data_IF_121204981741
#
_entry.id   IF_121204981741
#
_cell.length_a   1.000
_cell.length_b   1.000
_cell.length_c   1.000
_cell.angle_alpha   90.00
_cell.angle_beta   90.00
_cell.angle_gamma   90.00
#
_symmetry.space_group_name_H-M   'P 1'
#
loop_
_entity.id
_entity.type
_entity.pdbx_description
1 polymer ?
#
# COMPACT_ATOMS: atom_id res chain seq x y z
N UNK A 1 18.55 20.92 112.35
CA UNK A 1 17.00 21.34 112.81
C UNK A 1 16.53 21.74 111.32
N UNK A 2 16.32 21.15 110.37
CA UNK A 2 14.67 21.17 110.25
C UNK A 2 13.98 21.70 109.40
N UNK A 3 13.27 21.85 108.44
CA UNK A 3 12.37 20.39 108.17
C UNK A 3 11.72 20.77 106.46
N UNK A 4 11.39 19.68 105.37
CA UNK A 4 11.10 20.04 104.28
C UNK A 4 9.21 20.69 104.63
N UNK A 5 8.48 21.31 103.85
CA UNK A 5 7.47 20.91 103.29
C UNK A 5 7.06 21.03 101.78
N UNK A 6 6.95 20.70 100.94
CA UNK A 6 6.09 20.80 99.31
C UNK A 6 4.99 21.20 99.25
N UNK A 7 4.08 22.34 98.89
CA UNK A 7 2.92 22.38 98.40
C UNK A 7 2.78 22.26 96.99
N UNK A 8 2.49 22.01 95.86
CA UNK A 8 2.08 21.87 94.26
C UNK A 8 0.88 22.68 94.51
N UNK A 9 0.46 23.48 93.14
CA UNK A 9 -0.25 24.02 92.97
C UNK A 9 -0.58 24.24 90.95
N UNK A 10 -1.21 23.24 90.62
CA UNK A 10 -1.56 23.19 89.02
C UNK A 10 -2.18 24.89 88.98
N UNK A 11 -1.16 25.65 88.03
CA UNK A 11 -1.93 26.51 86.97
C UNK A 11 -1.87 26.28 85.46
N UNK A 12 -3.10 25.89 85.09
CA UNK A 12 -2.98 25.91 83.61
C UNK A 12 -3.50 26.88 83.67
N UNK A 13 -2.02 27.51 82.14
CA UNK A 13 -1.98 28.14 81.34
C UNK A 13 -2.43 28.12 79.91
N UNK A 14 -3.78 28.35 79.46
CA UNK A 14 -4.42 28.43 78.62
C UNK A 14 -3.51 29.37 77.43
N UNK A 15 -2.60 28.12 76.56
CA UNK A 15 -1.49 28.92 75.56
C UNK A 15 -2.62 28.93 74.14
N UNK A 16 -3.21 29.88 73.94
CA UNK A 16 -3.60 30.32 72.53
C UNK A 16 -2.66 30.37 71.37
N UNK A 17 -2.16 29.55 71.18
CA UNK A 17 -1.30 28.90 69.92
C UNK A 17 -2.56 29.30 68.59
N UNK A 18 -2.05 30.99 68.07
CA UNK A 18 -2.99 30.79 67.02
C UNK A 18 -2.02 30.10 65.54
N UNK A 19 -2.55 29.11 65.99
CA UNK A 19 -2.05 27.91 64.42
C UNK A 19 -2.02 28.76 63.40
N UNK A 20 -1.69 29.72 62.61
CA UNK A 20 -2.10 29.80 60.97
C UNK A 20 -1.82 28.76 60.42
N UNK A 21 -3.10 28.17 60.69
CA UNK A 21 -3.30 27.16 59.42
C UNK A 21 -3.13 27.67 58.43
N UNK A 22 -2.27 27.47 57.26
CA UNK A 22 -2.42 27.54 55.66
C UNK A 22 -3.57 27.18 55.28
N UNK A 23 -4.12 28.61 54.93
CA UNK A 23 -5.67 28.04 54.14
C UNK A 23 -5.31 27.81 52.65
N UNK A 24 -5.03 26.34 52.75
CA UNK A 24 -4.97 25.68 51.27
C UNK A 24 -6.46 26.21 50.45
N UNK A 25 -6.31 27.17 49.39
CA UNK A 25 -7.18 27.73 48.87
C UNK A 25 -7.13 25.96 47.54
N UNK A 26 -8.33 25.66 47.81
CA UNK A 26 -8.86 24.46 47.20
C UNK A 26 -8.90 25.21 46.00
N UNK A 27 -7.56 24.68 44.67
CA UNK A 27 -7.67 25.40 43.79
C UNK A 27 -8.96 25.00 42.74
N UNK A 28 -9.54 25.69 41.65
CA UNK A 28 -10.56 25.60 41.02
C UNK A 28 -10.37 24.21 40.22
N UNK A 29 -10.97 23.47 40.04
CA UNK A 29 -10.48 22.15 39.24
C UNK A 29 -10.67 22.78 37.55
N UNK A 30 -10.18 22.51 36.71
CA UNK A 30 -10.84 22.50 35.27
C UNK A 30 -10.75 21.40 34.90
N UNK A 31 -12.44 21.03 34.60
CA UNK A 31 -12.96 19.86 34.09
C UNK A 31 -13.39 19.80 32.66
N UNK A 32 -12.99 20.85 31.86
CA UNK A 32 -13.28 21.10 30.35
C UNK A 32 -11.95 21.41 29.70
N UNK A 33 -11.46 21.34 28.69
CA UNK A 33 -10.22 21.86 28.03
C UNK A 33 -10.86 22.07 26.43
N UNK A 34 -10.32 23.37 26.23
CA UNK A 34 -11.05 23.78 24.52
C UNK A 34 -9.43 23.83 24.14
N UNK A 35 -9.00 23.39 22.64
CA UNK A 35 -7.82 23.39 21.76
C UNK A 35 -8.56 24.02 20.64
N UNK A 36 -8.21 24.70 20.09
CA UNK A 36 -8.05 25.08 19.04
C UNK A 36 -6.81 25.56 17.92
N UNK A 37 -6.80 24.61 16.97
CA UNK A 37 -6.08 24.62 16.08
C UNK A 37 -5.90 25.10 14.75
N UNK A 38 -5.19 26.38 14.17
CA UNK A 38 -5.29 26.71 12.99
C UNK A 38 -4.03 26.62 12.04
N UNK A 39 -4.05 25.91 10.52
CA UNK A 39 -3.01 25.73 10.04
C UNK A 39 -3.20 26.06 8.51
N UNK A 40 -1.71 26.27 8.52
CA UNK A 40 -1.68 27.08 6.46
C UNK A 40 -1.01 26.09 6.00
N UNK A 41 -0.43 24.78 6.02
CA UNK A 41 0.02 23.90 5.37
C UNK A 41 -0.78 23.08 4.03
N UNK A 42 0.46 23.20 3.63
CA UNK A 42 0.31 22.86 2.01
C UNK A 42 0.48 21.31 1.92
N UNK A 43 0.17 20.72 0.33
CA UNK A 43 0.47 19.19 0.32
C UNK A 43 2.04 19.96 -0.41
N UNK A 44 3.06 18.38 0.01
CA UNK A 44 4.13 18.97 -0.50
C UNK A 44 5.02 19.61 0.96
N UNK A 45 4.76 20.31 1.78
CA UNK A 45 5.65 20.58 3.34
C UNK A 45 5.89 19.68 3.63
N UNK A 46 6.99 19.77 4.56
CA UNK A 46 7.69 18.96 5.48
C UNK A 46 7.50 19.29 7.22
N UNK A 47 6.75 18.59 7.76
CA UNK A 47 6.71 18.33 8.92
C UNK A 47 8.10 18.74 10.07
N UNK A 48 9.14 18.90 9.46
CA UNK A 48 10.40 18.92 9.74
C UNK A 48 10.63 20.36 9.63
N UNK A 49 10.23 21.38 9.21
CA UNK A 49 10.93 22.85 8.61
C UNK A 49 8.95 23.43 8.87
N UNK A 50 8.19 22.80 9.59
CA UNK A 50 7.09 23.25 9.95
C UNK A 50 7.15 24.44 11.36
N UNK A 51 6.62 26.22 11.06
CA UNK A 51 6.70 26.87 12.40
C UNK A 51 5.59 26.65 13.43
N UNK A 52 5.55 26.15 14.71
CA UNK A 52 4.46 26.23 15.71
C UNK A 52 4.49 27.55 16.42
N UNK A 53 2.95 28.22 16.39
CA UNK A 53 2.96 28.87 17.48
C UNK A 53 2.07 28.47 18.32
N UNK A 54 1.96 28.86 19.51
CA UNK A 54 1.24 28.35 20.57
C UNK A 54 0.74 29.62 21.30
N UNK A 55 -0.28 29.89 21.72
CA UNK A 55 -1.43 30.90 22.49
C UNK A 55 -1.23 31.86 21.91
N UNK A 56 -1.00 31.73 20.58
CA UNK A 56 -1.61 32.80 19.36
C UNK A 56 -2.25 32.08 18.21
N UNK A 57 -3.51 32.35 17.36
CA UNK A 57 -4.55 32.22 16.42
C UNK A 57 -3.57 32.76 15.55
N UNK A 58 -2.40 33.12 14.96
CA UNK A 58 -1.66 33.54 13.98
C UNK A 58 0.03 33.47 14.53
N UNK A 59 0.37 33.08 13.31
CA UNK A 59 2.40 33.57 13.00
C UNK A 59 2.99 32.73 13.03
N UNK A 60 2.22 31.63 12.98
CA UNK A 60 3.04 29.82 12.69
C UNK A 60 2.30 29.36 11.42
N UNK A 61 3.02 28.14 10.90
CA UNK A 61 1.70 27.73 9.82
C UNK A 61 1.62 26.58 10.78
N UNK A 62 1.28 26.31 12.18
CA UNK A 62 0.45 25.61 12.87
C UNK A 62 0.48 26.72 14.30
N UNK A 63 -0.86 27.01 14.40
CA UNK A 63 -1.48 27.85 15.31
C UNK A 63 -2.01 27.42 16.43
N UNK A 64 -1.78 26.58 17.43
CA UNK A 64 -2.43 26.40 18.96
C UNK A 64 -2.95 27.15 19.76
N UNK A 65 -3.86 27.52 20.15
CA UNK A 65 -4.42 28.31 21.03
C UNK A 65 -5.69 27.99 21.72
N UNK A 66 -5.81 28.32 22.87
CA UNK A 66 -6.74 28.29 23.91
C UNK A 66 -7.67 29.22 24.31
N UNK A 67 -8.92 29.52 24.41
CA UNK A 67 -9.68 30.77 24.23
C UNK A 67 -9.98 30.56 26.55
N UNK A 68 -9.67 29.68 26.88
CA UNK A 68 -10.04 29.78 28.09
C UNK A 68 -8.75 30.58 29.08
N UNK A 69 -9.30 31.00 30.23
CA UNK A 69 -8.61 31.99 30.96
C UNK A 69 -7.63 31.18 32.45
N UNK A 70 -7.63 30.14 32.21
CA UNK A 70 -7.91 29.11 33.49
C UNK A 70 -6.67 28.69 32.83
N UNK A 71 -5.42 28.32 32.01
CA UNK A 71 -4.51 27.81 31.45
C UNK A 71 -3.76 28.06 30.48
N UNK A 72 -2.61 28.38 30.23
CA UNK A 72 -1.82 28.30 28.89
C UNK A 72 -1.37 26.98 28.21
N UNK A 73 -0.93 27.25 27.09
CA UNK A 73 -0.40 26.29 26.63
C UNK A 73 1.19 26.94 26.60
N UNK A 74 2.13 25.55 27.36
CA UNK A 74 3.34 26.03 27.27
C UNK A 74 4.38 25.28 26.87
N UNK A 75 4.23 24.12 25.70
CA UNK A 75 4.82 23.67 24.97
C UNK A 75 4.32 22.98 23.96
N UNK A 76 4.43 22.78 22.60
CA UNK A 76 3.82 21.99 21.56
C UNK A 76 4.49 21.50 20.50
N UNK A 77 4.79 20.11 20.55
CA UNK A 77 5.24 19.53 19.33
C UNK A 77 4.90 18.66 18.49
N UNK A 78 5.11 18.87 17.04
CA UNK A 78 5.00 17.34 16.11
C UNK A 78 5.65 16.27 16.99
N UNK A 79 4.87 15.32 16.79
CA UNK A 79 5.33 13.68 17.62
C UNK A 79 5.06 12.48 16.21
N UNK A 80 4.11 13.19 15.00
CA UNK A 80 4.42 12.24 13.75
C UNK A 80 3.99 12.60 12.85
N UNK A 81 4.62 13.01 11.91
CA UNK A 81 4.52 13.79 10.60
C UNK A 81 5.10 12.70 8.98
N UNK A 82 5.68 13.92 8.58
CA UNK A 82 5.98 13.01 7.23
C UNK A 82 7.40 14.23 6.55
N UNK A 83 7.99 13.92 5.53
CA UNK A 83 8.98 15.00 5.22
C UNK A 83 8.66 15.42 3.91
N UNK A 84 6.54 15.04 2.99
CA UNK A 84 6.31 15.33 2.39
C UNK A 84 5.35 15.24 2.56
N UNK A 85 4.17 16.44 2.93
CA UNK A 85 2.50 15.90 3.35
C UNK A 85 1.72 15.84 2.10
N UNK A 86 1.04 14.61 1.84
CA UNK A 86 -0.03 14.32 0.83
C UNK A 86 -1.28 14.78 1.54
N UNK A 87 -2.34 14.97 0.17
CA UNK A 87 -3.53 14.68 0.78
C UNK A 87 -4.04 13.50 1.54
N UNK A 88 -4.92 13.99 2.75
CA UNK A 88 -5.31 12.87 3.69
C UNK A 88 -4.26 12.53 4.89
N UNK A 89 -3.36 13.10 4.93
CA UNK A 89 -2.14 13.12 6.13
C UNK A 89 -2.77 13.86 7.31
N UNK A 90 -2.57 13.05 8.55
CA UNK A 90 -2.79 13.28 9.70
C UNK A 90 -1.84 13.06 10.43
N UNK A 91 -1.65 14.55 10.94
CA UNK A 91 -0.10 15.13 11.78
C UNK A 91 -0.77 14.88 13.16
N UNK A 92 0.14 14.31 14.30
CA UNK A 92 0.13 14.12 15.29
C UNK A 92 0.69 14.99 16.50
N UNK A 93 0.33 15.85 17.51
CA UNK A 93 0.95 16.82 18.34
C UNK A 93 1.01 16.41 19.62
N UNK A 94 1.71 16.81 20.21
CA UNK A 94 2.09 16.51 22.16
C UNK A 94 1.75 17.94 22.30
N UNK A 95 0.90 18.31 23.39
CA UNK A 95 0.82 19.85 23.94
C UNK A 95 0.69 19.77 25.67
N UNK A 96 1.65 20.85 26.00
CA UNK A 96 1.77 20.69 27.36
C UNK A 96 0.95 22.39 27.66
N UNK A 97 -0.26 21.37 28.60
CA UNK A 97 -0.66 22.72 29.25
C UNK A 97 -0.50 23.34 30.82
N UNK A 98 -0.42 24.27 31.42
CA UNK A 98 -0.16 24.66 32.92
C UNK A 98 -1.35 25.58 33.17
N UNK A 99 -1.30 25.28 34.35
CA UNK A 99 -3.24 25.87 34.94
C UNK A 99 -2.58 27.18 35.62
N UNK A 100 -3.51 27.87 35.23
CA UNK A 100 -2.96 29.24 36.43
C UNK A 100 -3.28 28.97 37.49
N UNK A 101 -2.54 29.77 38.62
CA UNK A 101 -2.07 29.65 40.14
C UNK A 101 -3.69 29.01 40.92
N UNK A 102 -4.59 29.93 40.77
CA UNK A 102 -6.20 29.16 41.08
C UNK A 102 -6.59 28.11 40.51
N UNK A 103 -6.34 27.36 39.24
CA UNK A 103 -6.66 26.29 38.99
C UNK A 103 -6.22 25.27 38.95
N UNK A 104 -6.68 23.86 38.75
CA UNK A 104 -5.96 22.51 38.92
C UNK A 104 -6.96 21.39 37.29
N UNK A 105 -6.03 21.31 36.66
CA UNK A 105 -6.34 20.06 35.76
C UNK A 105 -7.27 18.71 37.08
N UNK A 106 -8.46 18.51 36.22
CA UNK A 106 -8.91 16.82 37.02
C UNK A 106 -7.68 15.75 36.84
N UNK A 107 -8.47 15.08 37.47
CA UNK A 107 -7.27 13.70 37.67
C UNK A 107 -7.49 12.86 36.61
N UNK A 108 -8.53 12.64 35.76
CA UNK A 108 -8.26 11.71 34.26
C UNK A 108 -9.22 12.79 33.41
N UNK A 109 -8.79 13.11 31.98
CA UNK A 109 -9.37 13.06 31.26
C UNK A 109 -9.78 12.68 29.85
N UNK A 110 -11.10 12.50 29.61
CA UNK A 110 -11.61 11.63 27.94
C UNK A 110 -12.35 12.62 26.94
N UNK A 111 -12.60 11.97 25.89
CA UNK A 111 -12.98 12.87 24.58
C UNK A 111 -14.30 13.69 25.16
N UNK A 112 -15.01 13.12 26.24
CA UNK A 112 -16.01 14.10 26.89
C UNK A 112 -15.62 15.68 27.28
N UNK A 113 -14.09 15.47 27.54
CA UNK A 113 -13.64 16.65 28.61
C UNK A 113 -12.96 17.47 27.32
N UNK A 114 -12.30 16.98 26.00
CA UNK A 114 -11.59 17.49 25.63
C UNK A 114 -12.10 17.81 24.03
N UNK A 115 -12.26 19.46 23.81
CA UNK A 115 -12.82 19.58 22.90
C UNK A 115 -11.24 20.28 21.84
N UNK A 116 -10.99 19.67 20.73
CA UNK A 116 -10.17 19.87 19.79
C UNK A 116 -10.92 20.31 18.38
N UNK A 117 -10.79 22.11 17.92
CA UNK A 117 -11.07 22.47 16.87
C UNK A 117 -10.21 22.53 15.83
N UNK A 118 -10.31 21.60 14.63
CA UNK A 118 -9.05 21.91 13.75
C UNK A 118 -8.44 20.42 14.11
N UNK A 119 -8.57 19.42 14.46
CA UNK A 119 -8.28 18.05 15.01
C UNK A 119 -9.49 17.61 15.96
N UNK A 120 -8.76 16.26 16.28
CA UNK A 120 -9.19 14.87 17.12
C UNK A 120 -8.29 14.61 18.62
N UNK A 121 -9.01 14.62 19.79
CA UNK A 121 -8.28 14.11 20.78
C UNK A 121 -8.05 13.11 20.32
N UNK A 122 -6.41 12.45 21.12
CA UNK A 122 -6.19 11.00 20.90
C UNK A 122 -5.75 10.93 22.78
N UNK A 123 -5.17 11.51 23.40
CA UNK A 123 -5.17 11.38 24.88
C UNK A 123 -5.09 12.43 25.86
N UNK A 124 -4.99 12.15 27.18
CA UNK A 124 -4.50 13.29 27.90
C UNK A 124 -3.81 12.41 29.10
N UNK A 125 -2.63 13.18 29.39
CA UNK A 125 -2.28 12.96 31.43
C UNK A 125 -1.67 13.96 31.70
N UNK A 126 -2.05 13.72 32.95
CA UNK A 126 -1.32 14.51 33.73
C UNK A 126 0.08 14.14 34.52
N UNK A 127 0.55 15.47 34.64
CA UNK A 127 2.44 14.95 34.67
C UNK A 127 2.81 16.22 35.50
N UNK A 128 3.02 15.94 36.64
CA UNK A 128 3.53 17.54 37.70
C UNK A 128 2.48 18.73 37.76
N UNK A 129 1.25 18.47 37.78
CA UNK A 129 0.68 19.61 37.86
C UNK A 129 -0.16 19.83 35.98
N UNK A 130 0.52 19.58 35.23
CA UNK A 130 0.45 20.21 33.79
C UNK A 130 -0.14 19.07 33.78
N UNK A 131 -1.35 19.29 32.29
CA UNK A 131 -2.06 18.52 31.74
C UNK A 131 -1.18 18.53 30.03
N UNK A 132 -1.06 16.82 29.43
CA UNK A 132 -0.15 16.62 28.58
C UNK A 132 -1.60 16.42 27.76
N UNK A 133 -1.72 16.76 26.27
CA UNK A 133 -2.67 15.89 25.95
C UNK A 133 -1.96 15.60 24.59
N UNK A 134 -2.28 14.65 23.97
CA UNK A 134 -2.20 14.18 22.92
C UNK A 134 -3.20 14.54 21.48
N UNK A 135 -2.94 14.96 20.12
CA UNK A 135 -3.94 15.52 19.25
C UNK A 135 -3.39 14.65 18.18
N UNK A 136 -4.67 15.04 17.07
CA UNK A 136 -4.32 14.54 15.67
C UNK A 136 -5.06 15.75 14.71
N UNK A 137 -4.40 16.46 14.21
CA UNK A 137 -4.73 17.57 13.44
C UNK A 137 -5.94 16.95 12.24
N UNK A 138 -6.71 17.79 11.69
CA UNK A 138 -7.89 17.51 10.98
C UNK A 138 -6.63 16.77 9.56
N UNK A 139 -6.82 16.20 8.73
CA UNK A 139 -6.66 15.38 7.47
C UNK A 139 -6.09 16.66 6.51
N UNK A 140 -5.13 16.79 5.70
CA UNK A 140 -4.91 17.51 4.81
C UNK A 140 -5.50 17.37 3.62
N UNK A 141 -6.47 18.58 3.40
CA UNK A 141 -7.07 18.64 2.26
C UNK A 141 -6.70 19.33 1.24
N UNK A 142 -6.78 18.58 -0.20
CA UNK A 142 -6.62 19.49 -1.18
C UNK A 142 -7.29 18.63 -2.58
N UNK A 143 -6.52 19.32 -3.86
CA UNK A 143 -7.50 19.06 -5.05
C UNK A 143 -6.42 18.19 -5.69
N UNK A 144 -6.63 17.26 -6.19
CA UNK A 144 -5.55 15.70 -7.06
C UNK A 144 -5.33 15.94 -8.20
N UNK A 145 -3.93 16.11 -8.93
CA UNK A 145 -3.66 16.50 -10.24
C UNK A 145 -4.38 15.99 -10.95
N UNK A 146 -4.43 16.38 -12.23
CA UNK A 146 -5.11 15.32 -13.22
C UNK A 146 -4.07 14.65 -14.09
N UNK A 147 -4.66 13.89 -15.00
CA UNK A 147 -3.67 12.80 -15.32
C UNK A 147 -2.93 13.63 -16.10
N UNK A 148 -1.76 13.18 -16.70
CA UNK A 148 -0.65 13.53 -17.79
C UNK A 148 -0.94 12.83 -18.80
N UNK A 149 -0.14 13.31 -20.22
CA UNK A 149 0.15 12.26 -21.41
C UNK A 149 -1.70 11.66 -21.92
N UNK A 150 -2.20 12.38 -21.85
CA UNK A 150 -3.74 11.84 -22.09
C UNK A 150 -4.11 11.72 -23.29
N UNK A 151 -3.44 10.58 -24.15
CA UNK A 151 -3.52 9.98 -25.31
C UNK A 151 -4.33 8.67 -25.73
N UNK A 152 -4.52 8.54 -27.39
CA UNK A 152 -4.70 7.33 -28.03
C UNK A 152 -3.53 6.71 -28.24
N UNK A 153 -3.56 5.26 -27.87
CA UNK A 153 -1.86 4.01 -28.14
C UNK A 153 -2.24 4.00 -30.03
N UNK A 154 -1.04 4.41 -30.11
CA UNK A 154 -0.72 4.21 -31.30
C UNK A 154 -1.00 2.69 -31.73
N UNK A 155 -0.58 2.10 -31.05
CA UNK A 155 -1.21 0.39 -31.16
C UNK A 155 -2.63 0.06 -31.25
N UNK A 156 -4.05 -0.06 -31.72
CA UNK A 156 -4.81 -0.58 -31.47
C UNK A 156 -5.87 0.21 -31.27
N UNK A 157 -7.41 0.16 -31.86
CA UNK A 157 -8.18 0.93 -31.67
C UNK A 157 -8.61 1.16 -30.29
N UNK A 158 -9.10 2.49 -29.93
CA UNK A 158 -10.08 2.75 -29.21
C UNK A 158 -9.01 2.64 -27.71
N UNK A 159 -7.62 2.33 -27.44
CA UNK A 159 -7.01 2.04 -26.47
C UNK A 159 -7.00 3.50 -26.16
N UNK A 160 -7.35 4.14 -24.87
CA UNK A 160 -7.15 5.15 -23.76
C UNK A 160 -5.98 4.82 -23.47
N UNK A 161 -4.84 5.86 -23.15
CA UNK A 161 -3.71 5.88 -21.74
C UNK A 161 -3.64 7.17 -21.76
N UNK A 162 -2.85 7.25 -20.20
CA UNK A 162 -2.18 8.71 -19.74
C UNK A 162 -1.15 7.88 -18.42
N UNK A 163 -0.65 8.96 -18.39
CA UNK A 163 0.26 8.92 -16.92
C UNK A 163 -0.15 9.30 -15.66
N UNK A 164 0.02 9.24 -14.82
CA UNK A 164 -0.21 9.20 -13.10
C UNK A 164 0.47 9.99 -12.60
N UNK A 165 -0.55 10.77 -12.37
CA UNK A 165 0.52 12.29 -11.82
C UNK A 165 0.98 12.42 -10.63
N UNK A 166 1.53 13.13 -9.88
CA UNK A 166 2.45 13.49 -8.59
C UNK A 166 1.68 13.07 -7.47
N UNK A 167 0.33 13.94 -7.75
CA UNK A 167 -0.84 14.37 -6.05
C UNK A 167 -1.81 13.52 -6.79
N UNK A 168 -2.16 11.95 -6.78
CA UNK A 168 -3.03 11.32 -7.03
C UNK A 168 -3.57 10.17 -5.94
N UNK A 169 -4.77 9.68 -6.56
CA UNK A 169 -5.40 8.89 -5.60
C UNK A 169 -5.48 7.32 -6.77
N UNK A 170 -4.75 7.66 -7.78
CA UNK A 170 -4.74 6.57 -8.48
C UNK A 170 -6.20 6.06 -9.10
N UNK A 171 -7.32 6.99 -8.78
CA UNK A 171 -8.58 6.52 -9.34
C UNK A 171 -8.92 7.52 -10.67
N UNK A 172 -9.56 6.64 -11.48
CA UNK A 172 -9.82 8.19 -12.56
C UNK A 172 -11.69 7.85 -13.00
N UNK A 173 -12.11 9.00 -13.41
CA UNK A 173 -13.45 8.80 -13.94
C UNK A 173 -12.80 9.02 -15.46
N UNK A 174 -13.59 8.28 -16.57
CA UNK A 174 -13.32 8.53 -17.82
C UNK A 174 -14.21 8.64 -18.58
N UNK A 175 -14.73 9.16 -19.53
CA UNK A 175 -15.83 9.31 -20.45
C UNK A 175 -15.57 9.34 -21.87
N UNK A 176 -16.09 8.79 -22.61
CA UNK A 176 -15.68 8.53 -23.90
C UNK A 176 -17.04 8.93 -24.85
N UNK A 177 -16.43 10.37 -25.93
CA UNK A 177 -17.33 10.97 -26.63
C UNK A 177 -16.86 10.84 -27.72
N UNK A 178 -17.94 10.30 -28.92
CA UNK A 178 -17.89 10.77 -29.76
C UNK A 178 -18.73 12.15 -30.66
N UNK A 179 -17.73 13.33 -31.20
CA UNK A 179 -18.25 14.52 -31.52
C UNK A 179 -18.48 15.47 -29.94
N UNK A 180 -20.10 15.51 -29.86
CA UNK A 180 -20.04 16.11 -28.48
C UNK A 180 -20.94 15.37 -27.60
N UNK A 181 -21.48 14.37 -28.14
CA UNK A 181 -22.34 12.98 -27.65
C UNK A 181 -21.16 12.46 -26.31
N UNK A 182 -21.42 12.00 -25.27
CA UNK A 182 -21.42 10.96 -23.86
C UNK A 182 -21.61 9.82 -24.90
N UNK A 183 -20.67 8.74 -25.10
CA UNK A 183 -21.19 7.41 -25.29
C UNK A 183 -20.99 6.38 -24.20
N UNK A 184 -19.66 6.31 -22.71
CA UNK A 184 -20.16 5.71 -22.14
C UNK A 184 -19.64 6.74 -20.57
N UNK A 185 -19.60 6.33 -20.01
CA UNK A 185 -18.63 6.99 -18.35
C UNK A 185 -18.66 5.31 -17.56
N UNK A 186 -16.75 5.07 -17.65
CA UNK A 186 -16.22 4.83 -16.21
C UNK A 186 -15.72 5.31 -15.28
N UNK A 187 -16.18 5.12 -13.67
CA UNK A 187 -16.48 5.60 -12.52
C UNK A 187 -15.15 4.96 -11.89
N UNK A 188 -14.43 5.63 -10.76
CA UNK A 188 -13.75 4.94 -9.74
C UNK A 188 -12.53 4.23 -10.75
N UNK A 189 -12.24 4.11 -12.13
CA UNK A 189 -11.45 3.27 -12.80
C UNK A 189 -9.98 3.41 -11.93
N UNK A 190 -9.27 1.62 -11.57
CA UNK A 190 -7.79 1.89 -11.51
C UNK A 190 -6.53 1.00 -12.52
N UNK A 191 -5.96 2.03 -12.90
CA UNK A 191 -4.92 2.05 -14.14
C UNK A 191 -4.48 3.53 -14.87
N UNK A 192 -3.66 2.81 -15.90
CA UNK A 192 -3.12 3.99 -16.64
C UNK A 192 -3.85 3.46 -18.59
N UNK A 193 -4.31 3.07 -18.71
CA UNK A 193 -5.00 2.70 -19.31
C UNK A 193 -6.84 1.95 -19.88
N UNK A 194 -7.19 2.68 -20.99
CA UNK A 194 -8.57 1.92 -21.01
C UNK A 194 -8.82 1.54 -21.93
N UNK A 195 -9.49 0.17 -22.92
CA UNK A 195 -9.94 -0.01 -24.44
C UNK A 195 -11.83 0.42 -24.17
N UNK A 196 -11.85 1.33 -25.10
CA UNK A 196 -13.14 1.86 -25.41
C UNK A 196 -13.06 1.10 -26.59
N UNK A 197 -13.04 -0.07 -27.39
CA UNK A 197 -13.16 -0.56 -28.72
C UNK A 197 -14.90 -1.09 -28.66
N UNK A 198 -15.37 -1.55 -27.96
CA UNK A 198 -16.70 -2.39 -27.65
C UNK A 198 -17.47 -0.90 -27.71
N UNK A 199 -17.52 0.19 -27.04
CA UNK A 199 -18.13 1.44 -26.81
C UNK A 199 -18.11 1.91 -28.30
N UNK A 200 -17.36 2.02 -29.16
CA UNK A 200 -16.79 2.82 -30.06
C UNK A 200 -18.15 1.85 -31.44
N UNK A 201 -19.48 1.67 -31.29
CA UNK A 201 -20.41 1.22 -32.66
C UNK A 201 -20.48 1.95 -33.88
N UNK A 202 -20.20 3.71 -33.74
CA UNK A 202 -20.82 4.06 -35.29
C UNK A 202 -19.60 4.99 -35.60
N UNK A 203 -19.47 4.86 -37.09
CA UNK A 203 -18.39 5.98 -37.45
C UNK A 203 -18.53 7.56 -36.92
N UNK A 204 -17.30 7.94 -37.00
CA UNK A 204 -17.13 9.22 -36.19
C UNK A 204 -15.81 9.67 -35.74
N UNK A 205 -15.45 11.06 -34.83
CA UNK A 205 -14.30 11.59 -34.01
C UNK A 205 -15.34 11.11 -32.93
N UNK A 206 -14.02 10.30 -32.54
CA UNK A 206 -13.69 10.10 -30.88
C UNK A 206 -12.89 11.00 -30.27
N UNK A 207 -13.46 10.99 -29.25
CA UNK A 207 -11.84 11.40 -28.08
C UNK A 207 -12.50 11.19 -26.61
N UNK A 208 -11.78 10.84 -25.54
CA UNK A 208 -12.12 10.55 -23.99
C UNK A 208 -11.62 11.52 -23.21
N UNK A 209 -12.35 11.76 -22.08
CA UNK A 209 -11.93 13.04 -20.90
C UNK A 209 -11.66 12.09 -20.05
N UNK A 210 -10.53 12.04 -18.97
CA UNK A 210 -10.31 11.80 -17.50
C UNK A 210 -10.29 13.12 -16.59
N UNK A 211 -10.35 12.48 -15.56
CA UNK A 211 -10.17 13.11 -14.22
C UNK A 211 -9.55 12.53 -12.77
N UNK A 212 -8.68 12.53 -12.05
CA UNK A 212 -8.70 11.83 -11.03
C UNK A 212 -9.56 12.31 -10.03
N UNK A 213 -10.23 10.88 -9.26
CA UNK A 213 -10.92 11.28 -8.55
C UNK A 213 -10.85 10.47 -7.16
N UNK A 214 -11.54 10.84 -6.12
CA UNK A 214 -11.27 10.34 -4.61
C UNK A 214 -11.58 8.66 -4.24
N UNK A 215 -10.99 8.07 -3.81
CA UNK A 215 -11.09 6.95 -3.94
C UNK A 215 -12.52 6.24 -3.17
N UNK A 216 -12.62 6.85 -2.42
CA UNK A 216 -13.81 6.61 -1.22
C UNK A 216 -14.44 7.63 -0.33
N UNK A 217 -15.49 7.54 0.60
CA UNK A 217 -16.08 8.61 1.31
C UNK A 217 -14.88 9.66 1.68
N UNK A 218 -14.00 8.48 2.33
CA UNK A 218 -13.07 9.32 3.79
C UNK A 218 -11.65 10.07 2.76
N UNK A 219 -11.81 9.67 1.61
CA UNK A 219 -10.67 11.20 0.74
C UNK A 219 -11.05 12.36 1.08
N UNK A 220 -10.00 13.03 1.47
CA UNK A 220 -9.74 14.50 1.94
C UNK A 220 -9.39 15.31 0.28
N UNK A 221 -9.12 14.50 -0.39
CA UNK A 221 -9.01 15.38 -1.84
C UNK A 221 -10.40 15.66 -2.25
N UNK A 222 -10.26 16.45 -3.52
CA UNK A 222 -11.28 16.94 -4.68
C UNK A 222 -10.64 15.89 -5.73
N UNK A 223 -11.86 16.13 -6.57
CA UNK A 223 -11.55 15.45 -7.95
C UNK A 223 -10.93 16.81 -8.66
N UNK A 224 -9.67 16.12 -9.61
CA UNK A 224 -9.29 17.18 -10.46
C UNK A 224 -10.10 17.59 -11.56
N UNK A 225 -9.39 18.31 -12.52
CA UNK A 225 -9.89 19.39 -13.53
C UNK A 225 -9.83 17.70 -14.78
N UNK A 226 -10.80 18.33 -15.72
CA UNK A 226 -11.17 17.04 -16.72
C UNK A 226 -9.79 17.57 -17.49
N UNK A 227 -9.24 16.44 -18.09
CA UNK A 227 -7.94 16.83 -19.25
C UNK A 227 -8.62 15.55 -20.44
N UNK A 228 -9.08 16.14 -21.60
CA UNK A 228 -9.24 15.65 -22.98
C UNK A 228 -8.25 15.00 -23.76
N UNK A 229 -8.15 13.83 -24.52
CA UNK A 229 -7.10 13.56 -25.32
C UNK A 229 -7.61 14.66 -26.88
N UNK A 230 -6.67 14.34 -27.45
CA UNK A 230 -6.73 14.17 -28.65
C UNK A 230 -8.26 13.95 -29.59
N UNK A 231 -8.06 13.87 -30.31
CA UNK A 231 -9.22 13.20 -31.36
C UNK A 231 -9.19 11.93 -32.77
N UNK A 232 -9.77 11.25 -32.64
CA UNK A 232 -9.40 9.92 -33.70
C UNK A 232 -10.40 9.32 -34.53
N UNK A 233 -10.40 9.63 -35.65
CA UNK A 233 -11.49 9.28 -36.41
C UNK A 233 -11.87 7.75 -37.00
N UNK A 234 -13.26 7.22 -36.66
CA UNK A 234 -13.18 5.62 -36.52
C UNK A 234 -13.86 5.55 -38.05
N UNK A 235 -13.32 5.12 -38.87
CA UNK A 235 -14.23 4.45 -40.09
C UNK A 235 -14.91 3.96 -40.00
N UNK A 236 -15.88 3.38 -40.43
CA UNK A 236 -17.23 2.52 -40.88
C UNK A 236 -16.74 1.16 -40.53
N UNK A 237 -15.33 0.66 -41.36
CA UNK A 237 -14.96 -0.50 -41.32
C UNK A 237 -14.58 -1.03 -39.97
N UNK A 238 -14.15 0.04 -39.26
CA UNK A 238 -13.66 0.00 -37.90
C UNK A 238 -14.89 -0.20 -36.92
N UNK A 239 -15.63 0.25 -37.13
CA UNK A 239 -16.81 0.21 -35.95
C UNK A 239 -16.76 -0.93 -35.00
N UNK A 240 -17.20 -0.83 -33.93
CA UNK A 240 -18.06 -2.20 -33.33
C UNK A 240 -19.34 -2.55 -33.77
N UNK A 241 -19.66 -3.72 -33.79
CA UNK A 241 -20.78 -4.17 -34.11
C UNK A 241 -22.06 -4.28 -33.20
N UNK A 242 -21.61 -3.50 -31.38
CA UNK A 242 -22.48 -3.22 -30.85
C UNK A 242 -23.16 -4.58 -30.12
N UNK A 243 -22.80 -5.76 -30.68
CA UNK A 243 -23.51 -7.00 -30.20
C UNK A 243 -23.35 -7.51 -29.43
N UNK A 244 -23.45 -7.77 -28.26
CA UNK A 244 -23.71 -8.70 -27.15
C UNK A 244 -24.61 -9.71 -27.79
N UNK A 245 -24.71 -10.34 -28.82
CA UNK A 245 -25.64 -11.48 -29.26
C UNK A 245 -26.09 -12.92 -28.06
N UNK A 246 -27.05 -11.87 -27.63
CA UNK A 246 -27.99 -13.11 -26.92
C UNK A 246 -28.39 -14.31 -28.35
N UNK A 247 -27.66 -15.28 -27.47
CA UNK A 247 -27.85 -16.64 -28.33
C UNK A 247 -28.18 -16.84 -29.70
N UNK A 248 -26.67 -17.36 -30.39
CA UNK A 248 -26.50 -18.70 -31.13
C UNK A 248 -25.31 -19.01 -30.89
N UNK A 249 -24.71 -19.83 -30.42
CA UNK A 249 -23.62 -20.44 -30.27
C UNK A 249 -21.93 -20.01 -30.24
N UNK A 250 -21.46 -19.21 -29.45
CA UNK A 250 -19.59 -19.50 -29.20
C UNK A 250 -18.83 -18.60 -29.51
N UNK A 251 -19.37 -16.93 -29.36
CA UNK A 251 -18.46 -16.05 -29.54
C UNK A 251 -18.45 -14.83 -28.72
N UNK A 252 -18.30 -15.60 -26.80
CA UNK A 252 -17.95 -14.31 -26.10
C UNK A 252 -16.66 -13.71 -26.04
N UNK A 253 -16.53 -12.17 -25.19
CA UNK A 253 -15.10 -11.81 -25.56
C UNK A 253 -14.31 -12.01 -24.42
N UNK A 254 -13.20 -12.48 -24.58
CA UNK A 254 -12.60 -13.03 -23.01
C UNK A 254 -12.43 -14.61 -23.08
N UNK A 255 -11.96 -15.12 -22.05
CA UNK A 255 -12.11 -16.36 -22.16
C UNK A 255 -13.46 -17.61 -22.24
N UNK A 256 -12.93 -18.46 -23.78
CA UNK A 256 -14.04 -19.44 -24.42
C UNK A 256 -14.01 -20.34 -24.09
N UNK A 257 -14.37 -21.42 -23.45
CA UNK A 257 -14.95 -23.12 -23.76
C UNK A 257 -15.37 -23.45 -24.58
N UNK A 258 -14.82 -23.90 -25.30
CA UNK A 258 -15.34 -25.09 -26.65
C UNK A 258 -15.01 -26.46 -26.13
N UNK A 259 -16.00 -27.53 -25.89
CA UNK A 259 -15.91 -28.62 -25.75
C UNK A 259 -14.66 -28.36 -24.24
N UNK A 260 -13.50 -29.62 -24.28
CA UNK A 260 -12.26 -29.49 -23.00
C UNK A 260 -11.51 -28.23 -23.18
N UNK A 261 -11.50 -27.43 -24.30
CA UNK A 261 -10.35 -26.44 -24.80
C UNK A 261 -10.71 -25.17 -24.42
N UNK A 262 -9.94 -24.49 -23.99
CA UNK A 262 -10.24 -22.94 -23.92
C UNK A 262 -9.38 -22.44 -24.80
N UNK A 263 -9.98 -20.95 -24.92
CA UNK A 263 -9.48 -20.20 -26.32
C UNK A 263 -9.55 -18.81 -25.46
N UNK A 264 -8.88 -17.53 -25.95
CA UNK A 264 -9.35 -16.05 -25.91
C UNK A 264 -9.31 -15.41 -26.55
N UNK A 265 -10.35 -15.21 -26.91
CA UNK A 265 -10.80 -13.84 -27.76
C UNK A 265 -10.63 -12.45 -27.22
N UNK A 266 -9.49 -11.50 -28.12
CA UNK A 266 -9.72 -10.04 -27.66
C UNK A 266 -11.01 -9.21 -27.93
N UNK A 267 -10.89 -8.23 -27.79
CA UNK A 267 -12.35 -6.98 -27.69
C UNK A 267 -12.49 -6.88 -29.09
N UNK A 268 -11.33 -6.84 -30.07
CA UNK A 268 -11.65 -6.66 -31.11
C UNK A 268 -12.20 -7.83 -31.96
N UNK A 269 -12.38 -9.15 -31.19
CA UNK A 269 -13.06 -10.30 -31.88
C UNK A 269 -12.14 -11.13 -32.51
N UNK A 270 -11.07 -10.54 -32.60
CA UNK A 270 -10.00 -11.57 -33.03
C UNK A 270 -9.47 -12.74 -32.15
N UNK A 271 -9.23 -14.19 -32.31
CA UNK A 271 -8.55 -14.80 -31.35
C UNK A 271 -7.11 -14.74 -30.80
N UNK A 272 -6.98 -14.87 -30.45
CA UNK A 272 -5.70 -15.28 -29.46
C UNK A 272 -5.21 -16.82 -29.98
N UNK A 273 -4.43 -16.45 -31.30
CA UNK A 273 -3.33 -17.65 -31.61
C UNK A 273 -1.97 -17.39 -31.74
N UNK A 274 -1.32 -18.60 -31.42
CA UNK A 274 0.13 -18.44 -31.92
C UNK A 274 0.80 -17.90 -30.90
N UNK A 275 1.60 -18.64 -29.90
CA UNK A 275 2.45 -17.91 -28.43
C UNK A 275 1.90 -17.51 -27.36
N UNK A 276 2.91 -16.95 -26.52
CA UNK A 276 2.36 -16.33 -25.41
C UNK A 276 1.34 -15.10 -24.63
N UNK A 277 1.05 -15.37 -24.33
CA UNK A 277 0.23 -14.11 -23.93
C UNK A 277 -0.07 -13.56 -22.36
N UNK A 278 -0.56 -12.64 -21.74
CA UNK A 278 -0.32 -11.91 -20.60
C UNK A 278 -2.22 -11.50 -20.19
N UNK A 279 -2.26 -12.65 -19.56
CA UNK A 279 -3.71 -12.22 -19.45
C UNK A 279 -4.41 -12.13 -17.43
N UNK A 280 -4.69 -11.56 -17.22
CA UNK A 280 -5.25 -11.23 -15.46
C UNK A 280 -3.77 -11.51 -14.76
N UNK A 281 -2.55 -10.69 -14.56
CA UNK A 281 -1.54 -11.04 -14.41
C UNK A 281 -0.95 -12.43 -13.90
N UNK A 282 -1.28 -13.36 -15.36
CA UNK A 282 -0.95 -14.61 -15.36
C UNK A 282 -0.18 -14.93 -16.94
N UNK A 283 0.90 -15.43 -17.73
CA UNK A 283 0.82 -15.90 -18.67
C UNK A 283 0.48 -17.06 -19.55
N UNK A 284 0.42 -17.44 -20.51
CA UNK A 284 -0.47 -18.47 -21.17
C UNK A 284 -0.01 -18.60 -22.27
N UNK A 285 0.07 -19.25 -22.76
CA UNK A 285 0.73 -20.15 -24.30
C UNK A 285 -0.65 -20.79 -25.46
N UNK A 286 -0.73 -19.97 -26.24
CA UNK A 286 -1.92 -20.73 -27.50
C UNK A 286 -1.08 -20.97 -28.59
N UNK A 287 -1.81 -21.98 -29.43
CA UNK A 287 -1.25 -22.49 -30.26
C UNK A 287 -1.87 -21.81 -31.66
N UNK A 288 -1.11 -22.61 -33.08
CA UNK A 288 -1.65 -21.93 -33.94
C UNK A 288 -3.17 -21.79 -34.65
N UNK A 289 -4.28 -22.56 -33.95
CA UNK A 289 -5.34 -22.98 -33.97
C UNK A 289 -6.67 -21.76 -32.90
N UNK A 290 -5.39 -21.49 -31.61
CA UNK A 290 -5.82 -20.52 -30.67
C UNK A 290 -6.23 -21.13 -28.98
N UNK A 291 -6.35 -22.56 -29.60
CA UNK A 291 -6.13 -23.54 -28.33
C UNK A 291 -5.53 -23.56 -26.82
N UNK A 292 -5.54 -22.55 -25.76
CA UNK A 292 -4.93 -22.75 -24.99
C UNK A 292 -4.06 -24.11 -24.36
N UNK A 293 -2.77 -24.04 -24.14
CA UNK A 293 -2.19 -24.94 -24.17
C UNK A 293 -1.62 -25.28 -22.67
N UNK A 294 -1.40 -26.41 -21.94
CA UNK A 294 -1.21 -27.17 -20.79
C UNK A 294 0.05 -28.44 -20.85
N UNK A 295 0.37 -28.41 -19.24
CA UNK A 295 1.46 -28.94 -19.40
C UNK A 295 2.82 -28.62 -19.68
N UNK A 296 3.60 -29.53 -20.25
CA UNK A 296 5.05 -28.76 -20.52
C UNK A 296 4.36 -28.52 -22.23
N UNK A 297 5.84 -27.64 -22.24
CA UNK A 297 5.64 -26.50 -23.79
C UNK A 297 6.67 -26.43 -24.25
N UNK A 298 7.11 -26.59 -25.64
CA UNK A 298 8.39 -26.02 -26.15
C UNK A 298 8.32 -24.94 -27.05
N UNK A 299 8.85 -23.60 -26.41
CA UNK A 299 8.35 -22.28 -27.13
C UNK A 299 9.99 -21.89 -27.84
N UNK A 300 10.47 -21.59 -28.72
CA UNK A 300 11.37 -21.13 -28.90
C UNK A 300 12.85 -21.47 -28.72
N UNK A 301 12.52 -23.13 -28.60
CA UNK A 301 14.01 -23.96 -28.22
C UNK A 301 14.09 -23.92 -26.40
N UNK A 302 12.90 -23.72 -25.91
CA UNK A 302 13.17 -23.61 -24.94
C UNK A 302 11.83 -24.14 -24.06
N UNK A 303 12.27 -24.99 -22.63
CA UNK A 303 10.95 -25.65 -22.06
C UNK A 303 9.94 -24.47 -20.73
N UNK A 304 8.69 -24.96 -21.20
CA UNK A 304 7.88 -23.82 -20.11
C UNK A 304 6.80 -25.16 -19.56
N UNK A 305 6.05 -25.03 -18.70
CA UNK A 305 5.37 -25.95 -17.48
C UNK A 305 3.92 -24.95 -17.60
N UNK A 306 3.05 -25.04 -18.04
CA UNK A 306 1.27 -24.36 -17.92
C UNK A 306 0.86 -25.42 -16.66
N UNK A 307 -0.01 -24.83 -16.13
CA UNK A 307 -0.79 -25.49 -15.15
C UNK A 307 -2.32 -25.92 -15.82
N UNK A 308 -2.85 -27.04 -15.27
CA UNK A 308 -4.32 -27.13 -15.98
C UNK A 308 -5.21 -26.15 -16.06
N UNK A 309 -5.15 -25.36 -15.28
CA UNK A 309 -5.86 -23.74 -16.10
C UNK A 309 -5.52 -23.08 -17.09
N UNK A 310 -4.06 -23.55 -17.27
CA UNK A 310 -3.02 -23.13 -18.61
C UNK A 310 -1.87 -21.67 -18.31
N UNK A 311 -2.37 -21.32 -16.44
CA UNK A 311 -1.04 -20.86 -16.35
C UNK A 311 0.48 -21.17 -16.07
N UNK A 312 1.23 -20.07 -16.75
CA UNK A 312 2.60 -20.71 -16.67
C UNK A 312 3.20 -20.77 -15.16
N UNK A 313 3.94 -21.86 -14.69
CA UNK A 313 4.33 -22.37 -13.20
C UNK A 313 5.95 -21.32 -13.94
N UNK A 314 6.16 -21.14 -11.83
CA UNK A 314 7.62 -20.85 -11.66
C UNK A 314 8.29 -21.47 -10.53
N UNK A 315 9.29 -21.71 -10.34
CA UNK A 315 9.73 -22.32 -9.40
C UNK A 315 9.79 -23.85 -9.63
N UNK A 316 9.78 -24.87 -8.62
CA UNK A 316 9.82 -26.23 -8.27
C UNK A 316 8.27 -26.84 -9.12
N UNK A 317 8.53 -27.75 -9.72
CA UNK A 317 7.53 -28.33 -10.58
C UNK A 317 7.93 -30.26 -10.68
N UNK A 318 7.33 -30.83 -9.89
CA UNK A 318 7.24 -32.11 -10.14
C UNK A 318 6.62 -32.76 -11.22
N UNK A 319 6.98 -33.26 -11.73
CA UNK A 319 6.16 -34.16 -13.04
C UNK A 319 6.82 -35.22 -13.43
N UNK A 320 6.32 -36.44 -13.70
CA UNK A 320 6.51 -38.11 -14.03
C UNK A 320 7.43 -38.41 -12.54
N UNK A 321 7.44 -38.26 -11.49
CA UNK A 321 7.94 -38.62 -10.32
C UNK A 321 9.47 -37.56 -10.02
N UNK A 322 9.86 -37.04 -11.00
CA UNK A 322 10.80 -35.70 -11.26
C UNK A 322 11.02 -34.50 -11.17
N UNK A 323 11.48 -33.69 -10.45
CA UNK A 323 11.40 -31.92 -9.64
C UNK A 323 12.43 -31.44 -10.77
N UNK A 324 11.69 -30.87 -11.54
CA UNK A 324 12.14 -29.63 -12.23
C UNK A 324 12.13 -27.97 -11.74
N UNK A 325 13.51 -27.14 -12.22
CA UNK A 325 13.15 -25.93 -11.60
C UNK A 325 12.73 -24.75 -13.10
N UNK A 326 11.47 -24.33 -12.81
CA UNK A 326 10.90 -23.60 -13.73
C UNK A 326 11.66 -21.91 -13.52
N UNK A 327 12.67 -21.20 -13.96
CA UNK A 327 13.25 -19.75 -13.24
C UNK A 327 12.11 -18.88 -13.32
N UNK A 328 12.44 -18.25 -11.89
CA UNK A 328 11.45 -17.46 -11.66
C UNK A 328 12.46 -16.00 -11.15
N UNK A 329 13.20 -16.17 -12.34
CA UNK A 329 14.20 -14.59 -12.92
C UNK A 329 13.86 -14.56 -14.44
N UNK A 330 14.72 -13.65 -15.34
CA UNK A 330 14.11 -13.33 -16.51
C UNK A 330 15.51 -14.05 -16.87
N UNK A 331 14.81 -14.48 -18.05
CA UNK A 331 13.83 -14.81 -18.99
C UNK A 331 12.68 -15.81 -17.89
N UNK A 332 11.72 -15.89 -17.85
CA UNK A 332 10.77 -16.29 -16.56
C UNK A 332 9.95 -17.24 -16.95
N UNK A 333 10.17 -18.64 -16.66
CA UNK A 333 9.06 -19.40 -16.32
C UNK A 333 10.40 -20.58 -17.23
N UNK A 334 11.24 -20.21 -17.75
CA UNK A 334 12.23 -20.87 -18.66
C UNK A 334 12.61 -22.34 -17.23
N UNK A 335 12.36 -23.74 -17.77
CA UNK A 335 13.31 -24.96 -17.72
C UNK A 335 14.62 -24.57 -17.49
N UNK A 336 15.14 -25.15 -16.51
CA UNK A 336 16.95 -24.82 -16.45
C UNK A 336 17.35 -26.21 -16.47
N UNK A 337 18.45 -26.38 -17.03
CA UNK A 337 19.19 -27.89 -17.77
C UNK A 337 20.68 -27.50 -17.62
N UNK A 338 21.24 -28.54 -16.96
CA UNK A 338 22.61 -28.75 -17.11
C UNK A 338 23.27 -27.69 -16.56
N UNK A 339 22.65 -27.10 -15.05
CA UNK A 339 23.34 -25.97 -14.48
C UNK A 339 22.81 -26.63 -12.98
N UNK A 340 23.98 -25.35 -11.93
CA UNK A 340 23.84 -25.43 -10.76
C UNK A 340 22.61 -24.04 -10.76
N UNK A 341 21.54 -24.57 -9.52
CA UNK A 341 20.50 -23.66 -8.90
C UNK A 341 20.66 -23.70 -7.37
N UNK A 342 21.28 -22.47 -6.96
CA UNK A 342 21.38 -21.76 -5.99
C UNK A 342 19.76 -21.60 -4.98
N UNK A 343 19.33 -22.03 -3.80
CA UNK A 343 18.33 -22.05 -3.36
C UNK A 343 18.51 -20.70 -2.15
N UNK A 344 17.45 -19.81 -1.55
CA UNK A 344 17.53 -18.50 -0.57
C UNK A 344 17.99 -19.14 0.49
N UNK A 345 17.31 -20.90 0.91
CA UNK A 345 18.02 -21.26 2.14
C UNK A 345 18.85 -21.50 1.73
N UNK A 346 20.17 -21.49 0.69
CA UNK A 346 21.76 -21.57 1.12
C UNK A 346 22.09 -23.17 0.57
N UNK A 347 20.94 -23.80 0.31
CA UNK A 347 21.13 -25.16 -0.96
C UNK A 347 21.80 -25.30 -2.15
N UNK A 348 21.96 -25.96 -2.36
CA UNK A 348 22.64 -26.10 -3.68
C UNK A 348 21.77 -27.68 -4.23
N UNK A 349 21.86 -27.07 -5.69
CA UNK A 349 20.92 -28.60 -6.56
C UNK A 349 21.51 -28.53 -7.98
N UNK A 350 21.44 -29.61 -8.24
CA UNK A 350 22.27 -29.70 -9.84
C UNK A 350 21.24 -29.72 -11.03
N UNK A 351 20.61 -29.67 -12.13
CA UNK A 351 19.57 -30.04 -12.62
C UNK A 351 20.33 -30.44 -13.99
N UNK A 352 20.51 -31.68 -14.71
CA UNK A 352 20.66 -32.77 -15.26
C UNK A 352 20.46 -32.34 -17.08
N UNK A 353 20.89 -32.90 -17.99
CA UNK A 353 20.44 -32.25 -19.38
C UNK A 353 19.26 -31.89 -19.71
N UNK A 354 18.60 -32.75 -19.32
CA UNK A 354 17.05 -33.02 -19.36
C UNK A 354 16.02 -32.30 -18.15
N UNK A 355 16.86 -31.29 -17.46
CA UNK A 355 16.44 -30.75 -16.37
C UNK A 355 15.87 -30.85 -15.91
N UNK A 356 15.80 -32.32 -14.84
CA UNK A 356 15.49 -33.31 -13.85
C UNK A 356 16.26 -32.84 -13.06
N UNK A 357 15.97 -32.59 -11.79
CA UNK A 357 17.10 -32.58 -10.68
C UNK A 357 17.74 -33.78 -10.12
N UNK A 358 19.08 -33.87 -9.80
CA UNK A 358 19.95 -35.01 -9.88
C UNK A 358 19.48 -35.49 -8.24
N UNK A 359 20.24 -36.80 -7.81
CA UNK A 359 20.06 -37.07 -6.52
C UNK A 359 21.27 -38.62 -6.85
N UNK A 360 21.49 -38.62 -5.70
CA UNK A 360 22.80 -39.31 -5.56
C UNK A 360 24.17 -38.87 -5.80
N UNK A 361 24.45 -39.68 -5.69
CA UNK A 361 26.29 -39.65 -6.30
C UNK A 361 26.55 -39.10 -8.13
N UNK A 362 26.68 -38.08 -8.57
CA UNK A 362 26.51 -37.48 -9.78
C UNK A 362 28.07 -36.61 -10.19
N UNK A 363 28.26 -37.06 -11.52
CA UNK A 363 29.53 -36.35 -11.74
C UNK A 363 29.44 -35.07 -12.55
N UNK A 364 30.18 -34.42 -12.47
CA UNK A 364 29.39 -32.83 -13.30
C UNK A 364 30.81 -32.09 -13.12
N UNK A 365 31.11 -31.80 -14.48
CA UNK A 365 32.52 -31.19 -15.04
C UNK A 365 33.83 -32.23 -14.42
N UNK A 366 33.96 -33.52 -14.46
CA UNK A 366 34.99 -34.37 -13.92
C UNK A 366 34.77 -34.45 -12.89
N UNK A 367 33.62 -33.87 -11.63
CA UNK A 367 34.18 -34.28 -10.31
C UNK A 367 32.76 -35.02 -9.84
N UNK A 368 33.12 -35.53 -8.89
CA UNK A 368 31.93 -36.27 -8.03
C UNK A 368 31.23 -35.27 -6.74
N UNK A 369 29.79 -35.21 -6.92
CA UNK A 369 28.91 -34.80 -6.16
C UNK A 369 28.00 -35.98 -5.70
N UNK A 370 27.39 -35.29 -4.13
CA UNK A 370 25.82 -36.39 -3.33
C UNK A 370 24.97 -34.94 -3.31
N UNK A 371 24.04 -35.68 -4.23
CA UNK A 371 22.57 -35.29 -3.81
C UNK A 371 21.98 -35.75 -2.90
N UNK A 372 21.06 -35.44 -1.63
CA UNK A 372 20.72 -36.04 -1.05
C UNK A 372 19.11 -36.88 -1.52
N UNK A 373 18.96 -37.84 -1.33
CA UNK A 373 17.59 -38.71 -2.15
C UNK A 373 16.07 -38.09 -1.64
N UNK A 374 15.30 -37.80 -2.61
CA UNK A 374 14.26 -37.03 -2.48
C UNK A 374 14.41 -35.74 -2.35
N UNK A 375 15.65 -35.09 -1.29
CA UNK A 375 15.27 -33.53 -1.06
C UNK A 375 16.43 -33.16 -2.22
N UNK A 376 17.13 -33.80 -2.63
CA UNK A 376 17.90 -32.71 -3.77
C UNK A 376 18.82 -31.95 -3.59
N UNK A 377 19.50 -31.47 -2.49
CA UNK A 377 20.03 -31.13 -2.33
C UNK A 377 21.41 -31.32 -2.31
N UNK A 378 22.59 -30.13 -2.40
CA UNK A 378 23.77 -31.35 -2.45
C UNK A 378 24.73 -30.88 -0.98
N UNK A 379 25.36 -32.48 -0.69
CA UNK A 379 26.23 -32.25 0.46
C UNK A 379 27.06 -31.48 0.57
N UNK A 380 27.69 -30.75 1.49
CA UNK A 380 28.74 -30.30 1.71
C UNK A 380 29.24 -30.63 2.77
N UNK A 381 30.86 -30.81 3.23
CA UNK A 381 31.45 -30.70 4.47
C UNK A 381 31.18 -31.69 5.30
N UNK A 382 31.20 -32.70 4.61
CA UNK A 382 30.34 -34.03 5.20
C UNK A 382 31.07 -35.55 4.57
N UNK A 383 30.57 -36.97 5.24
CA UNK A 383 30.84 -38.09 4.84
C UNK A 383 29.84 -38.57 4.11
N UNK A 384 29.92 -38.95 3.09
CA UNK A 384 28.53 -39.84 2.52
C UNK A 384 29.13 -41.47 2.21
N UNK A 385 28.94 -42.23 2.75
CA UNK A 385 29.56 -43.50 3.22
C UNK A 385 31.19 -43.41 3.39
N UNK A 386 32.16 -43.45 2.61
CA UNK A 386 33.25 -43.43 2.56
C UNK A 386 33.97 -42.67 1.69
N UNK A 387 33.42 -41.59 1.44
CA UNK A 387 33.44 -40.65 0.37
C UNK A 387 33.35 -39.25 1.04
N UNK A 388 34.44 -38.35 1.65
CA UNK A 388 34.55 -37.29 1.93
C UNK A 388 34.38 -36.04 1.26
N UNK A 389 33.10 -35.47 1.62
CA UNK A 389 33.20 -33.91 0.63
C UNK A 389 33.37 -32.95 0.93
N UNK A 390 34.25 -32.15 0.03
CA UNK A 390 34.93 -30.35 1.05
C UNK A 390 33.52 -29.36 1.13
N UNK A 391 34.11 -28.00 1.10
CA UNK A 391 33.05 -27.05 1.07
C UNK A 391 32.23 -26.88 0.18
N UNK A 392 32.71 -27.27 -0.89
CA UNK A 392 32.49 -27.11 -1.92
C UNK A 392 31.55 -27.95 -3.15
N UNK A 393 31.38 -29.35 -2.35
CA UNK A 393 30.45 -30.30 -2.28
C UNK A 393 31.58 -31.50 -3.28
N UNK A 394 32.16 -31.25 -3.82
CA UNK A 394 33.45 -31.99 -4.79
C UNK A 394 34.04 -33.24 -3.75
N UNK A 395 33.50 -34.56 -4.32
CA UNK A 395 34.77 -35.64 -3.67
C UNK A 395 36.08 -34.97 -3.72
N UNK A 396 36.72 -35.46 -2.74
CA UNK A 396 38.22 -35.06 -1.98
C UNK A 396 38.82 -36.58 -1.84
N UNK A 397 39.43 -36.84 -3.23
CA UNK A 397 40.04 -37.83 -3.04
C UNK A 397 41.45 -38.39 -2.09
#
# INVERSE_FOLDING_TARGET
MSLAKKIAILGTVLLCSILSKPVYAANKTISSVGIKVNTSLNIGDSTDSVSINYNSSSGGDINVYTTSDRFDIVDAEITGGRSRLNIGDEIKMKLTLEPHSEYSFKGTYSSSNISVSGGKFVSASKKNGDLVVNIKLNPLKGTYEPPEDVEWKDSGIGIAKWDEPGETSGYYDIILLRGSTQITKVENYKGNSYNFRNDMTQKGTYKFKIRTVTSNDKDYGRSSDWVTSDEFYLDESNVSTGGGSRDQAGNSVGWNKSGDTWYFRFPDGSLKTNGWEYIGDKWYLFDDTGRMLTGWQKSEGEYYYLNSSGQMKTGWQQSNGKWYYLNSEVPRGKMLSNTWLHSSDGKYYYLDSNGAMCEGWTQISGKWYYFYPSSGYMAINTTIDSFKLGPNGAWVR
#
